data_IF_811737950556
#
_entry.id   IF_811737950556
#
_cell.length_a   1.000
_cell.length_b   1.000
_cell.length_c   1.000
_cell.angle_alpha   90.00
_cell.angle_beta   90.00
_cell.angle_gamma   90.00
#
_symmetry.space_group_name_H-M   'P 1'
#
loop_
_entity.id
_entity.type
_entity.pdbx_description
1 polymer ?
#
# COMPACT_ATOMS: atom_id res chain seq x y z
N UNK A 1 -24.53 68.27 -14.66
CA UNK A 1 -23.02 68.05 -13.80
C UNK A 1 -23.33 68.18 -12.35
N UNK A 2 -23.37 67.06 -11.85
CA UNK A 2 -23.09 66.79 -10.48
C UNK A 2 -21.45 65.68 -10.00
N UNK A 3 -20.48 65.81 -9.33
CA UNK A 3 -19.61 65.65 -8.62
C UNK A 3 -19.23 64.34 -8.73
N UNK A 4 -17.99 63.55 -8.81
CA UNK A 4 -18.07 61.92 -9.04
C UNK A 4 -17.62 62.32 -7.64
N UNK A 5 -18.06 61.21 -6.64
CA UNK A 5 -18.88 61.30 -5.27
C UNK A 5 -17.20 60.50 -4.73
N UNK A 6 -16.51 61.22 -3.56
CA UNK A 6 -15.42 60.46 -2.85
C UNK A 6 -15.71 59.50 -2.53
N UNK A 7 -15.63 58.25 -3.16
CA UNK A 7 -15.25 56.56 -2.98
C UNK A 7 -14.36 56.96 -1.53
N UNK A 8 -14.78 55.89 -0.96
CA UNK A 8 -14.45 55.75 0.53
C UNK A 8 -13.06 55.21 0.06
N UNK A 9 -11.70 55.93 0.68
CA UNK A 9 -10.13 55.42 0.64
C UNK A 9 -10.18 53.90 0.96
N UNK A 10 -10.72 53.49 2.03
CA UNK A 10 -10.97 52.22 2.46
C UNK A 10 -11.08 51.16 1.59
N UNK A 11 -11.86 51.03 0.01
CA UNK A 11 -12.20 50.20 -1.21
C UNK A 11 -11.04 50.60 -1.68
N UNK A 12 -10.18 51.02 -1.81
CA UNK A 12 -8.63 51.10 -2.70
C UNK A 12 -8.16 50.34 -1.58
N UNK A 13 -7.92 50.52 -0.31
CA UNK A 13 -7.14 49.72 0.92
C UNK A 13 -7.26 47.86 0.39
N UNK A 14 -8.25 47.82 0.67
CA UNK A 14 -8.95 46.29 0.38
C UNK A 14 -8.74 45.60 -1.25
N UNK A 15 -8.48 46.67 -2.08
CA UNK A 15 -8.51 45.95 -3.62
C UNK A 15 -6.72 45.94 -3.41
N UNK A 16 -5.99 46.43 -2.41
CA UNK A 16 -4.48 46.84 -2.77
C UNK A 16 -4.54 45.31 -1.66
N UNK A 17 -5.15 44.95 -0.59
CA UNK A 17 -4.52 44.27 0.22
C UNK A 17 -4.53 42.35 -0.65
N UNK A 18 -5.96 42.28 -1.56
CA UNK A 18 -5.92 41.85 -2.21
C UNK A 18 -4.89 41.10 -3.39
N UNK A 19 -4.34 42.30 -3.59
CA UNK A 19 -3.17 41.65 -4.89
C UNK A 19 -1.84 41.76 -4.36
N UNK A 20 -1.57 41.69 -2.68
CA UNK A 20 -0.16 40.96 -1.77
C UNK A 20 -0.95 39.62 -1.04
N UNK A 21 -1.69 38.48 -2.19
CA UNK A 21 -1.43 37.38 -1.77
C UNK A 21 -0.54 37.11 -2.21
N UNK A 22 0.45 36.77 -1.32
CA UNK A 22 1.65 36.05 -1.48
C UNK A 22 1.20 34.70 -2.44
N UNK A 23 2.21 34.76 -3.10
CA UNK A 23 1.73 33.78 -4.54
C UNK A 23 1.73 32.25 -4.02
N UNK A 24 0.99 31.60 -4.49
CA UNK A 24 0.92 30.13 -3.61
C UNK A 24 1.75 29.73 -3.48
N UNK A 25 2.64 29.56 -2.32
CA UNK A 25 3.84 29.29 -1.47
C UNK A 25 4.60 28.48 -2.20
N UNK A 26 5.41 28.22 -2.73
CA UNK A 26 6.24 27.23 -3.34
C UNK A 26 6.43 25.75 -2.02
N UNK A 27 4.92 24.99 -2.16
CA UNK A 27 4.85 23.98 -1.41
C UNK A 27 6.11 22.67 -1.87
N UNK A 28 6.70 22.89 -0.88
CA UNK A 28 7.93 21.82 -0.90
C UNK A 28 7.02 20.98 -1.41
N UNK A 29 7.06 20.38 -2.02
CA UNK A 29 6.33 18.62 -2.40
C UNK A 29 7.53 17.71 -1.72
N UNK A 30 7.13 17.33 -0.89
CA UNK A 30 7.72 16.33 0.02
C UNK A 30 7.92 15.25 -0.58
N UNK A 31 9.01 14.80 -1.71
CA UNK A 31 9.34 13.83 -2.36
C UNK A 31 8.79 12.70 -1.07
N UNK A 32 7.91 11.91 -1.18
CA UNK A 32 7.44 10.81 -1.02
C UNK A 32 8.28 9.61 -1.52
N UNK A 33 9.32 9.39 -0.65
CA UNK A 33 10.40 8.19 -1.47
C UNK A 33 8.99 7.11 -0.87
N UNK A 34 8.62 6.62 -1.85
CA UNK A 34 7.91 5.36 -1.77
C UNK A 34 9.12 4.27 -1.47
N UNK A 35 9.25 3.81 -0.46
CA UNK A 35 10.19 3.43 0.25
C UNK A 35 9.55 1.50 -0.40
N UNK A 36 10.11 1.12 -1.42
CA UNK A 36 10.41 -0.13 -2.27
C UNK A 36 9.96 -1.02 -0.79
N UNK A 37 8.04 -1.30 -0.95
CA UNK A 37 8.63 -2.63 0.11
C UNK A 37 9.26 -3.97 0.30
N UNK A 38 9.63 -4.41 1.24
CA UNK A 38 10.51 -5.48 1.13
C UNK A 38 9.51 -6.22 1.34
N UNK A 39 9.86 -7.66 0.26
CA UNK A 39 8.86 -8.52 0.19
C UNK A 39 9.92 -10.06 0.45
N UNK A 40 9.58 -11.02 1.56
CA UNK A 40 10.28 -11.62 2.34
C UNK A 40 9.45 -13.01 1.67
N UNK A 41 9.73 -13.75 0.87
CA UNK A 41 8.82 -15.63 0.50
C UNK A 41 9.53 -16.46 1.67
N UNK A 42 8.58 -16.96 2.37
CA UNK A 42 8.81 -17.95 2.76
C UNK A 42 8.25 -19.08 2.28
N UNK A 43 8.69 -20.81 1.62
CA UNK A 43 8.53 -21.94 1.41
C UNK A 43 9.14 -22.59 1.78
N UNK A 44 8.33 -24.17 1.71
CA UNK A 44 8.82 -25.31 2.54
C UNK A 44 8.25 -26.83 1.71
N UNK A 45 9.37 -27.21 1.37
CA UNK A 45 9.16 -28.68 0.36
C UNK A 45 8.44 -29.88 1.32
N UNK A 46 7.58 -30.32 0.75
CA UNK A 46 7.08 -31.54 1.09
C UNK A 46 6.15 -30.67 2.52
N UNK A 47 5.75 -30.01 2.48
CA UNK A 47 4.46 -29.62 3.45
C UNK A 47 2.88 -30.00 3.17
N UNK A 48 2.25 -30.36 4.02
CA UNK A 48 0.79 -30.89 3.98
C UNK A 48 0.16 -29.65 4.46
N UNK A 49 -0.27 -29.02 3.95
CA UNK A 49 -1.26 -27.59 3.89
C UNK A 49 -2.69 -28.24 4.83
N UNK A 50 -3.35 -29.34 4.79
CA UNK A 50 -4.45 -29.66 5.13
C UNK A 50 -3.88 -29.52 7.04
N UNK A 51 -2.60 -29.54 7.66
CA UNK A 51 -2.35 -29.16 8.71
C UNK A 51 -2.66 -27.60 9.47
N UNK A 52 -2.92 -27.45 8.45
CA UNK A 52 -3.16 -25.34 8.81
C UNK A 52 -4.97 -25.17 8.95
N UNK A 53 -5.66 -25.86 8.14
CA UNK A 53 -7.05 -25.51 8.13
C UNK A 53 -7.89 -26.71 9.10
N UNK A 54 -9.11 -26.13 10.02
CA UNK A 54 -9.73 -26.78 10.81
C UNK A 54 -10.35 -27.77 10.26
N UNK A 55 -9.91 -28.83 11.83
CA UNK A 55 -9.96 -28.65 12.76
C UNK A 55 -8.37 -28.11 12.99
N UNK A 56 -7.76 -28.52 12.09
CA UNK A 56 -6.13 -28.49 12.55
C UNK A 56 -5.67 -29.91 12.69
N UNK A 57 -4.30 -29.78 12.69
CA UNK A 57 -3.64 -30.77 13.48
C UNK A 57 -3.92 -30.92 15.04
N UNK A 58 -4.33 -32.38 15.44
CA UNK A 58 -3.85 -32.37 16.86
C UNK A 58 -2.57 -32.84 17.89
N UNK A 59 -1.52 -32.91 16.41
CA UNK A 59 -0.29 -33.52 16.88
C UNK A 59 0.61 -32.50 16.71
N UNK A 60 0.12 -31.99 15.60
CA UNK A 60 1.25 -30.60 14.84
C UNK A 60 1.16 -29.37 15.79
N UNK A 61 1.75 -28.70 16.70
CA UNK A 61 1.22 -27.27 16.63
C UNK A 61 2.23 -25.90 15.70
N UNK A 62 1.28 -25.26 14.74
CA UNK A 62 2.45 -24.30 13.76
C UNK A 62 1.96 -23.07 14.82
N UNK A 63 2.53 -22.37 15.39
CA UNK A 63 2.51 -20.99 16.05
C UNK A 63 3.04 -19.47 15.10
N UNK A 64 3.86 -20.32 14.13
CA UNK A 64 4.18 -18.99 13.50
C UNK A 64 3.57 -18.66 12.18
N UNK A 65 2.60 -20.36 11.67
CA UNK A 65 1.65 -20.12 10.78
C UNK A 65 0.44 -19.95 11.21
N UNK A 66 -0.03 -19.82 12.39
CA UNK A 66 -1.31 -18.91 13.09
C UNK A 66 -0.90 -17.69 13.28
N UNK A 67 0.16 -17.67 13.93
CA UNK A 67 0.50 -15.67 14.02
C UNK A 67 0.17 -15.02 12.29
N UNK A 68 0.56 -16.09 11.46
CA UNK A 68 0.71 -15.17 9.75
C UNK A 68 -0.76 -15.57 9.55
N UNK A 69 -1.69 -16.26 9.48
CA UNK A 69 -2.94 -16.31 9.26
C UNK A 69 -3.88 -15.64 10.32
N UNK A 70 -3.48 -15.00 11.42
CA UNK A 70 -3.98 -13.70 12.49
C UNK A 70 -3.79 -12.74 11.61
N UNK A 71 -3.03 -12.26 11.14
CA UNK A 71 -2.25 -11.20 10.70
C UNK A 71 -2.49 -10.70 9.35
N UNK A 72 -2.47 -12.09 8.81
CA UNK A 72 -2.75 -11.86 7.06
C UNK A 72 -3.69 -12.46 6.48
N UNK A 73 -3.42 -12.73 5.38
CA UNK A 73 -5.05 -13.19 4.51
C UNK A 73 -4.39 -14.64 4.21
N UNK A 74 -5.37 -15.55 4.19
CA UNK A 74 -5.38 -16.78 3.97
C UNK A 74 -5.83 -17.68 2.91
N UNK A 75 -4.96 -17.89 1.67
CA UNK A 75 -6.01 -18.07 0.47
C UNK A 75 -6.55 -19.91 0.67
N UNK A 76 -7.65 -20.27 0.50
CA UNK A 76 -7.96 -21.54 1.10
C UNK A 76 -7.96 -22.56 -0.74
N UNK A 77 -7.48 -21.81 -1.66
CA UNK A 77 -7.72 -22.31 -3.17
C UNK A 77 -6.27 -22.56 -3.65
N UNK A 78 -5.19 -22.61 -2.72
CA UNK A 78 -3.65 -22.48 -3.52
C UNK A 78 -3.28 -24.18 -3.94
N UNK A 79 -3.12 -24.40 -4.93
CA UNK A 79 -2.20 -25.31 -5.50
C UNK A 79 -1.24 -25.32 -6.30
N UNK A 80 -0.41 -26.51 -6.05
CA UNK A 80 1.61 -26.27 -6.83
C UNK A 80 0.88 -26.55 -8.08
N UNK A 81 1.38 -25.88 -9.46
CA UNK A 81 1.51 -26.51 -10.58
C UNK A 81 1.40 -27.70 -10.52
N UNK A 82 2.88 -28.52 -9.78
CA UNK A 82 3.08 -29.66 -10.36
C UNK A 82 3.77 -30.30 -9.01
N UNK A 83 3.33 -31.59 -8.32
CA UNK A 83 3.34 -32.51 -7.27
C UNK A 83 5.09 -32.80 -7.30
N UNK A 84 6.36 -31.90 -7.89
CA UNK A 84 7.00 -32.53 -7.85
C UNK A 84 8.04 -30.91 -7.91
N UNK A 85 9.16 -31.01 -6.30
CA UNK A 85 9.68 -30.13 -6.11
C UNK A 85 10.50 -29.28 -7.25
N UNK A 86 11.00 -29.85 -8.11
CA UNK A 86 11.80 -28.91 -9.31
C UNK A 86 10.60 -28.27 -10.11
N UNK A 87 9.60 -28.59 -10.55
CA UNK A 87 8.51 -28.12 -11.85
C UNK A 87 7.94 -26.67 -10.55
N UNK A 88 7.29 -26.99 -9.32
CA UNK A 88 7.35 -26.15 -8.98
C UNK A 88 7.71 -25.08 -8.70
N UNK A 89 9.00 -24.84 -7.89
CA UNK A 89 9.73 -24.32 -7.78
C UNK A 89 10.11 -23.08 -9.31
N UNK A 90 10.14 -24.21 -10.14
CA UNK A 90 10.20 -23.43 -10.98
C UNK A 90 9.42 -22.75 -11.78
N UNK A 91 7.92 -22.92 -11.55
CA UNK A 91 7.13 -22.56 -11.49
C UNK A 91 6.96 -20.64 -10.86
N UNK A 92 6.82 -21.00 -9.39
CA UNK A 92 7.06 -20.39 -8.68
C UNK A 92 8.17 -18.84 -9.22
N UNK A 93 9.21 -18.96 -9.90
CA UNK A 93 10.08 -18.19 -10.02
C UNK A 93 9.98 -17.44 -11.49
N UNK A 94 9.20 -18.32 -12.39
CA UNK A 94 9.26 -17.82 -13.49
C UNK A 94 7.56 -17.30 -13.67
N UNK A 95 6.77 -17.38 -12.83
CA UNK A 95 5.48 -16.80 -12.67
C UNK A 95 4.97 -15.22 -13.05
N UNK A 96 6.48 -14.67 -13.45
CA UNK A 96 6.78 -13.35 -14.07
C UNK A 96 7.41 -13.13 -15.65
N UNK A 97 7.46 -14.08 -16.06
CA UNK A 97 7.69 -13.81 -17.78
C UNK A 97 6.76 -14.26 -18.39
N UNK A 98 5.71 -13.40 -18.52
CA UNK A 98 4.53 -13.62 -19.24
C UNK A 98 4.19 -11.84 -20.19
#
# INVERSE_FOLDING_TARGET
MPLPAMLPLWVWVVAASALAAPAPGTQEQKLLVTQRPNVVLVASDSFDGRLTFQPGSRVVELPSIDLMKAHGATFLNAYANSPICCPSRAGLATLGKG
#
